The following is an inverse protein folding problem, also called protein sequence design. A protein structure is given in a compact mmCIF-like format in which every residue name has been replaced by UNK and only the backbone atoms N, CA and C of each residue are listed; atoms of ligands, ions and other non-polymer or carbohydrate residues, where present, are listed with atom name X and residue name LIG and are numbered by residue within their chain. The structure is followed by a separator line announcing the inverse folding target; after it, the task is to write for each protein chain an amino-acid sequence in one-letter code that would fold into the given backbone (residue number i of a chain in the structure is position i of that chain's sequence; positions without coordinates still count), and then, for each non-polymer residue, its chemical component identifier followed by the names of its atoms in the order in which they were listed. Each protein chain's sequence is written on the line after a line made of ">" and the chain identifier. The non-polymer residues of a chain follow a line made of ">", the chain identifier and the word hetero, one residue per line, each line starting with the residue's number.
data_IF_291251334016
#
_entry.id   IF_291251334016
#
_cell.length_a   1.000
_cell.length_b   1.000
_cell.length_c   1.000
_cell.angle_alpha   90.00
_cell.angle_beta   90.00
_cell.angle_gamma   90.00
#
_symmetry.space_group_name_H-M   'P 1'
#
loop_
_entity.id
_entity.type
_entity.pdbx_description
1 polymer ?
#
# COMPACT_ATOMS: atom_id res chain seq x y z
N UNK A 1 -17.46 -18.75 13.56
CA UNK A 1 -16.15 -19.03 13.25
C UNK A 1 -15.83 -17.89 11.77
N UNK A 2 -14.59 -17.85 12.20
CA UNK A 2 -13.97 -16.34 10.97
C UNK A 2 -14.32 -18.02 9.58
N UNK A 3 -14.46 -16.71 8.36
CA UNK A 3 -14.65 -18.21 7.13
C UNK A 3 -13.17 -17.66 6.50
N UNK A 4 -12.55 -19.17 6.31
CA UNK A 4 -11.20 -19.27 5.38
C UNK A 4 -11.41 -17.94 4.80
N UNK A 5 -12.20 -17.23 4.20
CA UNK A 5 -11.70 -16.11 2.89
C UNK A 5 -11.58 -14.70 4.33
N UNK A 6 -12.10 -14.60 5.18
CA UNK A 6 -11.87 -13.53 6.01
C UNK A 6 -10.55 -13.52 6.82
N UNK A 7 -9.55 -15.20 6.72
CA UNK A 7 -8.32 -15.31 7.13
C UNK A 7 -7.23 -15.08 5.91
N UNK A 8 -7.75 -15.50 5.24
CA UNK A 8 -7.21 -15.38 3.30
C UNK A 8 -6.64 -13.62 3.55
N UNK A 9 -8.03 -12.79 3.84
CA UNK A 9 -8.04 -11.11 3.54
C UNK A 9 -7.08 -10.97 4.23
N UNK A 10 -7.42 -11.57 5.87
CA UNK A 10 -5.78 -10.85 6.56
C UNK A 10 -4.70 -10.99 6.38
N UNK A 11 -4.27 -12.22 5.38
CA UNK A 11 -2.86 -12.50 5.24
C UNK A 11 -2.55 -11.90 4.54
N UNK A 12 -3.63 -11.56 3.14
CA UNK A 12 -2.84 -10.71 2.13
C UNK A 12 -2.75 -9.38 2.32
N UNK A 13 -3.44 -9.01 2.83
CA UNK A 13 -3.31 -7.50 3.89
C UNK A 13 -2.13 -7.36 4.45
N UNK A 14 -1.94 -8.13 5.35
CA UNK A 14 -1.01 -7.97 6.13
C UNK A 14 0.03 -8.22 5.49
N UNK A 15 0.47 -9.03 4.45
CA UNK A 15 1.65 -9.39 3.63
C UNK A 15 2.09 -7.87 2.52
N UNK A 16 0.93 -7.30 2.22
CA UNK A 16 0.86 -6.15 1.45
C UNK A 16 1.24 -4.30 2.66
N UNK A 17 1.05 -4.85 3.79
CA UNK A 17 1.27 -4.27 4.94
C UNK A 17 3.07 -4.03 5.27
N UNK A 18 3.58 -5.28 5.40
CA UNK A 18 4.93 -5.58 5.19
C UNK A 18 5.81 -5.02 4.66
N UNK A 19 5.24 -5.28 3.10
CA UNK A 19 6.10 -4.94 1.77
C UNK A 19 6.52 -3.48 1.80
N UNK A 20 5.50 -2.48 2.02
CA UNK A 20 5.01 -1.31 2.21
C UNK A 20 5.90 -0.66 3.40
N UNK A 21 5.83 -1.37 4.36
CA UNK A 21 6.67 -0.70 5.68
C UNK A 21 8.29 -1.24 5.51
N UNK A 22 8.29 -2.42 4.61
CA UNK A 22 9.83 -2.01 4.44
C UNK A 22 10.38 -1.34 2.99
N UNK A 23 9.74 -1.00 2.13
CA UNK A 23 9.60 0.22 1.54
C UNK A 23 10.18 1.36 2.45
N UNK A 24 9.10 1.76 3.41
CA UNK A 24 9.31 2.84 4.19
C UNK A 24 10.62 2.88 5.01
N UNK A 25 10.88 2.03 6.03
CA UNK A 25 12.19 1.79 6.49
C UNK A 25 13.30 1.09 5.96
N UNK A 26 13.67 0.43 5.16
CA UNK A 26 14.39 0.13 4.68
C UNK A 26 14.66 0.69 3.28
N UNK A 27 14.17 0.55 1.60
CA UNK A 27 14.52 1.28 0.81
C UNK A 27 14.17 3.12 0.64
N UNK A 28 13.55 3.34 1.37
CA UNK A 28 13.65 4.73 1.42
C UNK A 28 14.37 5.27 2.03
N UNK A 29 15.17 4.99 3.36
CA UNK A 29 16.21 5.65 4.11
C UNK A 29 17.48 5.41 2.97
N UNK A 30 17.67 3.77 2.27
CA UNK A 30 18.15 4.03 1.29
C UNK A 30 18.71 5.09 0.10
N UNK A 31 17.40 4.99 -0.51
CA UNK A 31 17.27 5.99 -1.70
C UNK A 31 17.92 7.55 -1.24
N UNK A 32 17.25 7.43 -0.01
CA UNK A 32 17.73 9.51 0.77
C UNK A 32 18.82 9.29 1.02
N UNK A 33 19.73 8.23 0.98
CA UNK A 33 21.26 8.08 1.21
C UNK A 33 21.92 8.15 -0.16
N UNK A 34 21.53 8.07 -1.04
CA UNK A 34 22.10 8.35 -2.63
C UNK A 34 22.45 9.34 -2.38
N UNK A 35 23.50 9.92 -3.71
CA UNK A 35 23.74 11.02 -4.81
C UNK A 35 22.36 10.93 -5.51
N UNK A 36 21.62 11.91 -6.01
CA UNK A 36 20.55 12.02 -7.00
C UNK A 36 20.62 11.59 -8.18
N UNK A 37 21.80 11.50 -8.75
CA UNK A 37 22.05 10.81 -10.36
C UNK A 37 21.82 9.41 -9.61
N UNK A 38 22.86 9.16 -8.93
CA UNK A 38 22.89 7.72 -8.64
C UNK A 38 21.26 7.03 -8.00
N UNK A 39 20.52 7.33 -6.99
CA UNK A 39 19.01 7.43 -7.11
C UNK A 39 18.41 7.13 -8.47
N UNK A 40 18.56 8.12 -9.58
CA UNK A 40 17.68 8.26 -10.63
C UNK A 40 18.29 7.05 -11.28
N UNK A 41 19.43 6.47 -11.53
CA UNK A 41 19.56 5.23 -12.09
C UNK A 41 19.68 4.15 -11.30
N UNK A 42 19.40 4.33 -10.39
CA UNK A 42 18.66 2.82 -9.76
C UNK A 42 17.26 3.04 -9.67
N UNK A 43 16.92 4.21 -9.74
CA UNK A 43 15.43 3.71 -10.17
C UNK A 43 14.42 3.46 -10.80
N UNK A 44 15.64 4.21 -12.17
CA UNK A 44 14.91 3.54 -13.46
C UNK A 44 14.91 1.96 -13.81
N UNK A 45 15.82 1.58 -12.65
CA UNK A 45 16.64 0.12 -13.32
C UNK A 45 15.73 -0.85 -12.35
N UNK A 46 15.03 -0.56 -11.37
CA UNK A 46 14.35 -1.37 -10.55
C UNK A 46 13.05 -0.95 -10.03
N UNK A 47 12.33 0.10 -10.09
CA UNK A 47 10.90 0.73 -10.01
C UNK A 47 10.00 0.26 -10.59
N UNK A 48 10.06 -0.61 -11.93
CA UNK A 48 8.90 -1.28 -12.40
C UNK A 48 8.82 -2.58 -11.62
N UNK A 49 9.51 -3.28 -11.28
CA UNK A 49 9.66 -4.40 -10.40
C UNK A 49 9.04 -4.66 -9.17
N UNK A 50 9.67 -3.23 -8.36
CA UNK A 50 9.31 -2.99 -7.45
C UNK A 50 8.12 -2.71 -7.12
N UNK A 51 7.26 -1.67 -8.05
CA UNK A 51 5.77 -1.25 -8.49
C UNK A 51 5.13 -2.42 -8.84
N UNK A 52 5.53 -2.84 -10.01
CA UNK A 52 4.66 -4.18 -10.18
C UNK A 52 4.39 -5.18 -9.21
N UNK A 53 5.17 -5.78 -8.25
CA UNK A 53 5.44 -6.31 -7.14
C UNK A 53 4.56 -6.08 -6.24
N UNK A 54 4.28 -4.56 -5.75
CA UNK A 54 3.60 -4.37 -5.17
C UNK A 54 2.22 -3.77 -5.38
N UNK A 55 1.37 -3.81 -6.25
CA UNK A 55 0.36 -3.28 -7.14
C UNK A 55 0.21 -5.09 -7.12
N UNK A 56 0.71 -5.92 -7.64
CA UNK A 56 -0.08 -6.99 -7.69
C UNK A 56 -0.40 -7.79 -6.26
N UNK A 57 0.39 -7.20 -5.09
CA UNK A 57 0.31 -8.13 -3.64
C UNK A 57 -1.20 -6.78 -3.58
N UNK A 58 -0.79 -5.64 -3.80
CA UNK A 58 -2.30 -4.64 -2.87
C UNK A 58 -3.74 -5.38 -4.01
N UNK A 59 -3.24 -5.19 -5.12
CA UNK A 59 -4.92 -6.24 -5.76
C UNK A 59 -5.00 -7.49 -5.20
N UNK A 60 -4.44 -8.60 -5.17
CA UNK A 60 -4.91 -9.47 -4.29
C UNK A 60 -5.23 -9.23 -2.66
N UNK A 61 -4.79 -8.30 -2.06
CA UNK A 61 -5.07 -7.84 -1.10
C UNK A 61 -6.33 -7.67 -0.65
N UNK A 62 -7.03 -6.47 -2.00
CA UNK A 62 -8.30 -5.92 -1.83
C UNK A 62 -9.01 -6.58 -2.54
N UNK A 63 -8.87 -7.62 -3.47
CA UNK A 63 -10.09 -8.37 -3.92
C UNK A 63 -9.88 -9.17 -2.64
N UNK A 64 -9.46 -9.84 -1.71
CA UNK A 64 -9.83 -10.69 -1.11
C UNK A 64 -10.11 -10.06 0.00
N UNK A 65 -10.08 -9.14 0.64
CA UNK A 65 -11.22 -7.78 1.39
C UNK A 65 -12.44 -7.59 1.09
N UNK A 66 -12.15 -7.51 -0.45
CA UNK A 66 -14.09 -7.02 -1.19
C UNK A 66 -14.93 -8.38 -0.72
N UNK A 67 -13.78 -9.88 -1.36
CA UNK A 67 -14.81 -10.68 -1.10
C UNK A 67 -15.05 -11.36 0.11
N UNK A 68 -14.46 -11.51 0.97
CA UNK A 68 -14.68 -10.97 2.65
C UNK A 68 -15.75 -9.93 3.02
N UNK A 69 -15.93 -9.02 3.09
CA UNK A 69 -16.92 -8.12 2.64
C UNK A 69 -18.25 -8.73 2.11
N UNK A 70 -18.46 -9.31 0.56
CA UNK A 70 -18.98 -9.97 0.55
C UNK A 70 -19.76 -11.42 0.94
N UNK A 71 -19.09 -11.84 1.52
CA UNK A 71 -19.41 -12.92 2.84
C UNK A 71 -20.64 -12.31 3.74
N UNK A 72 -20.67 -11.20 3.99
CA UNK A 72 -20.91 -10.41 5.52
C UNK A 72 -21.88 -9.48 4.73
N UNK A 73 -23.53 -10.09 5.20
CA UNK A 73 -25.07 -9.46 4.42
C UNK A 73 -25.29 -8.42 5.35
N UNK A 74 -24.88 -8.26 6.07
CA UNK A 74 -25.95 -7.08 6.65
C UNK A 74 -24.93 -6.98 8.36
N UNK A 75 -24.81 -6.18 9.13
CA UNK A 75 -24.66 -6.06 10.78
C UNK A 75 -23.36 -5.42 10.68
N UNK A 76 -22.66 -4.96 11.89
CA UNK A 76 -21.03 -4.91 12.31
C UNK A 76 -20.39 -5.32 10.97
N UNK A 77 -20.15 -6.66 11.24
CA UNK A 77 -19.44 -6.94 10.72
C UNK A 77 -18.98 -6.85 9.44
N UNK A 78 -20.26 -6.73 8.59
CA UNK A 78 -20.32 -6.14 7.18
C UNK A 78 -19.52 -4.77 7.31
N UNK A 79 -20.08 -3.52 8.40
CA UNK A 79 -20.03 -2.52 7.94
C UNK A 79 -17.68 -2.37 8.66
N UNK A 80 -17.79 -2.94 9.38
CA UNK A 80 -15.83 -3.21 9.67
C UNK A 80 -15.24 -3.50 7.28
N UNK A 81 -15.72 -4.62 7.92
CA UNK A 81 -14.96 -5.18 6.16
C UNK A 81 -15.17 -4.36 5.17
N UNK A 82 -16.30 -3.22 5.09
CA UNK A 82 -16.71 -1.98 4.38
C UNK A 82 -15.86 -1.22 4.22
N UNK A 83 -15.29 -0.83 5.49
CA UNK A 83 -14.87 0.37 5.70
C UNK A 83 -13.07 -0.17 5.58
N UNK A 84 -13.24 -1.32 6.05
CA UNK A 84 -11.50 -2.10 5.50
C UNK A 84 -11.31 -1.75 3.95
N UNK A 85 -12.33 -2.30 3.62
CA UNK A 85 -12.23 -2.24 1.67
C UNK A 85 -12.27 -1.02 1.13
N UNK A 86 -12.88 -0.01 1.94
CA UNK A 86 -12.79 1.89 1.47
C UNK A 86 -11.34 2.00 1.65
N UNK A 87 -11.18 2.00 2.78
CA UNK A 87 -9.39 2.27 3.31
C UNK A 87 -7.94 1.35 2.41
N UNK A 88 -8.52 0.66 2.67
CA UNK A 88 -7.61 -0.14 1.08
C UNK A 88 -7.52 0.54 -0.30
N UNK A 89 -8.55 1.07 -0.29
CA UNK A 89 -9.23 1.52 -2.12
C UNK A 89 -8.65 2.62 -1.84
N UNK A 90 -8.70 3.24 -0.95
CA UNK A 90 -7.90 4.63 -1.00
C UNK A 90 -6.27 4.61 -1.09
N UNK A 91 -5.49 3.53 -0.94
CA UNK A 91 -4.36 3.84 -0.97
C UNK A 91 -4.13 3.51 -2.81
N UNK A 92 -4.88 2.80 -3.47
CA UNK A 92 -4.96 2.97 -5.14
C UNK A 92 -5.36 4.17 -5.69
N UNK A 93 -6.20 5.02 -4.63
CA UNK A 93 -6.61 6.39 -5.31
C UNK A 93 -5.25 6.99 -5.33
N UNK A 94 -4.63 7.10 -4.26
CA UNK A 94 -2.95 7.94 -3.82
C UNK A 94 -2.04 7.07 -4.75
N UNK A 95 -2.38 6.25 -4.96
CA UNK A 95 -1.29 5.39 -6.24
C UNK A 95 -1.50 6.08 -7.31
N UNK A 96 -2.46 5.93 -8.12
CA UNK A 96 -2.99 6.82 -9.42
C UNK A 96 -2.91 8.33 -9.23
N UNK A 97 -3.50 8.52 -8.28
CA UNK A 97 -2.70 10.62 -8.12
C UNK A 97 -1.76 10.87 -8.27
N UNK A 98 -1.03 10.18 -7.50
CA UNK A 98 0.26 10.77 -7.02
C UNK A 98 1.18 9.76 -7.52
N UNK A 99 1.62 8.85 -6.81
CA UNK A 99 2.83 7.88 -7.39
C UNK A 99 2.75 7.25 -8.73
N UNK A 100 2.27 7.52 -9.29
CA UNK A 100 2.30 7.08 -11.25
C UNK A 100 3.05 8.30 -11.66
N UNK A 101 3.09 9.17 -11.02
CA UNK A 101 3.37 10.61 -11.68
C UNK A 101 4.74 10.58 -11.12
N UNK A 102 4.78 10.18 -10.29
CA UNK A 102 6.26 10.84 -9.26
C UNK A 102 7.05 9.75 -9.88
N UNK A 103 6.86 8.33 -9.82
CA UNK A 103 7.59 7.25 -10.04
C UNK A 103 8.36 7.34 -11.65
N UNK A 104 7.06 7.74 -12.46
CA UNK A 104 7.57 7.83 -13.53
C UNK A 104 8.70 9.24 -14.19
N UNK A 105 8.35 9.90 -13.05
CA UNK A 105 9.21 11.16 -12.88
C UNK A 105 11.04 10.81 -12.79
N UNK A 106 10.79 10.07 -11.68
CA UNK A 106 12.16 9.52 -11.03
C UNK A 106 12.99 8.41 -12.24
N UNK A 107 11.87 7.82 -12.58
CA UNK A 107 12.03 6.50 -13.67
C UNK A 107 12.87 6.98 -14.80
N UNK A 108 12.16 8.17 -15.20
CA UNK A 108 12.72 8.59 -16.65
C UNK A 108 13.61 10.05 -16.77
N UNK A 109 14.19 10.44 -15.20
CA UNK A 109 15.03 10.83 -14.85
C UNK A 109 14.49 12.56 -15.63
N UNK A 110 13.34 12.92 -15.31
CA UNK A 110 12.67 14.25 -15.68
C UNK A 110 12.50 15.50 -14.49
N UNK A 111 12.65 14.94 -13.78
CA UNK A 111 13.28 15.42 -12.21
C UNK A 111 14.86 15.94 -12.29
N UNK A 112 14.65 17.83 -12.08
CA UNK A 112 16.20 17.91 -12.43
C UNK A 112 16.81 17.43 -10.83
N UNK A 113 17.99 17.06 -11.06
CA UNK A 113 18.81 16.43 -9.66
C UNK A 113 18.45 17.34 -8.65
N UNK A 114 18.30 18.89 -8.43
CA UNK A 114 18.77 19.56 -7.61
C UNK A 114 16.92 19.29 -6.67
N UNK A 115 16.09 18.77 -7.32
CA UNK A 115 14.72 18.80 -7.06
C UNK A 115 14.46 16.94 -5.95
N UNK A 116 14.96 16.26 -6.32
CA UNK A 116 15.10 14.79 -6.22
C UNK A 116 14.84 14.70 -4.95
N UNK A 117 15.88 15.53 -3.98
CA UNK A 117 15.29 15.26 -2.79
C UNK A 117 14.29 15.88 -1.51
N UNK A 118 13.85 17.05 -2.30
CA UNK A 118 12.55 17.69 -1.99
C UNK A 118 11.26 16.64 -2.51
N UNK A 119 11.10 16.36 -3.99
CA UNK A 119 9.95 14.96 -4.53
C UNK A 119 10.51 13.83 -3.55
N UNK A 120 11.58 13.67 -2.97
CA UNK A 120 11.68 12.00 -2.35
C UNK A 120 11.41 12.09 -1.42
N UNK A 121 11.48 13.00 -0.44
CA UNK A 121 10.59 13.64 1.10
C UNK A 121 9.06 13.72 1.03
N UNK A 122 8.64 14.00 -0.31
CA UNK A 122 7.20 14.09 -0.67
C UNK A 122 6.80 13.01 -0.44
N UNK A 123 7.47 11.97 -1.23
CA UNK A 123 7.35 10.66 -1.73
C UNK A 123 6.96 10.13 -0.75
N UNK A 124 8.19 10.13 0.16
CA UNK A 124 8.19 9.29 1.81
C UNK A 124 6.96 9.82 2.58
N UNK A 125 6.21 11.29 2.71
CA UNK A 125 5.63 11.51 3.28
C UNK A 125 4.36 10.55 2.94
N UNK A 126 4.02 10.58 1.36
CA UNK A 126 2.78 10.41 1.20
C UNK A 126 2.45 8.60 0.92
N UNK A 127 4.23 8.08 0.84
CA UNK A 127 3.96 6.41 1.24
C UNK A 127 3.68 6.29 2.98
N UNK A 128 4.21 6.75 3.71
CA UNK A 128 3.72 7.05 5.20
C UNK A 128 2.18 7.01 5.49
N UNK A 129 1.18 8.01 4.59
CA UNK A 129 0.10 8.11 4.40
C UNK A 129 -0.67 6.54 3.94
N UNK A 130 0.15 6.33 2.51
CA UNK A 130 -0.07 4.81 2.61
C UNK A 130 -0.22 3.99 3.40
N UNK A 131 1.10 3.52 3.84
CA UNK A 131 1.01 2.74 5.02
C UNK A 131 0.18 2.64 6.05
N UNK A 132 -0.24 4.14 6.74
CA UNK A 132 -1.63 4.24 7.99
C UNK A 132 -2.93 3.79 7.31
N UNK A 133 -2.88 4.05 6.11
CA UNK A 133 -4.37 3.48 5.14
C UNK A 133 -4.47 1.77 5.41
N UNK A 134 -3.05 1.44 5.08
CA UNK A 134 -3.48 -0.32 4.91
C UNK A 134 -3.46 -0.47 6.46
N UNK A 135 -2.80 0.09 7.22
CA UNK A 135 -2.72 -0.83 8.78
C UNK A 135 -4.30 -0.49 9.34
N UNK A 136 -4.76 0.61 9.22
CA UNK A 136 -6.29 1.01 9.64
C UNK A 136 -6.84 -0.17 8.97
N UNK A 137 -7.10 -1.04 8.10
CA UNK A 137 -7.72 -1.64 6.93
C UNK A 137 -7.60 -2.93 7.52
N UNK A 138 -6.33 -3.34 8.03
CA UNK A 138 -5.64 -4.63 8.36
C UNK A 138 -6.62 -4.89 9.44
N UNK A 139 -6.18 -3.29 10.81
CA UNK A 139 -6.65 -3.43 12.08
C UNK A 139 -8.60 -3.50 12.15
N UNK A 140 -9.12 -2.97 11.34
CA UNK A 140 -10.58 -3.34 11.19
C UNK A 140 -11.07 -4.86 10.59
N UNK A 141 -9.93 -5.12 9.75
CA UNK A 141 -10.17 -6.78 9.17
C UNK A 141 -10.14 -7.92 10.82
N UNK A 142 -9.05 -7.45 11.57
CA UNK A 142 -8.77 -8.23 12.83
C UNK A 142 -10.10 -7.59 13.49
N UNK A 143 -10.24 -6.44 13.94
CA UNK A 143 -10.94 -6.28 14.93
C UNK A 143 -12.86 -7.26 14.31
N UNK A 144 -12.86 -7.29 12.95
CA UNK A 144 -14.35 -7.75 12.03
C UNK A 144 -13.79 -9.33 12.47
N UNK A 145 -13.01 -10.14 12.41
CA UNK A 145 -12.79 -11.26 12.60
C UNK A 145 -12.95 -11.84 14.06
N UNK A 146 -12.40 -10.95 15.03
CA UNK A 146 -12.32 -11.46 16.16
C UNK A 146 -14.36 -11.08 16.79
N UNK A 147 -14.96 -10.02 16.30
CA UNK A 147 -16.04 -9.54 16.34
C UNK A 147 -17.16 -11.14 16.47
N UNK A 148 -17.97 -11.39 17.72
CA UNK A 148 -18.87 -11.90 17.87
C UNK A 148 -20.13 -11.97 17.56
N UNK A 149 -20.08 -10.37 17.05
CA UNK A 149 -21.84 -10.51 16.69
C UNK A 149 -22.06 -10.37 15.28
N UNK A 150 -23.19 -11.35 15.12
CA UNK A 150 -23.81 -11.55 13.87
C UNK A 150 -24.17 -10.69 13.27
#
# INVERSE_FOLDING_TARGET
>A
MPKIIELVALIAISIFAGGCIVIGLVLVPFWQSMNPTDFLSYFSSWSFTIGATMLTIGLIAQCSVILALMQNKIGKRRNLWCTSAVSLGMTFVLFFVYFVKANAGFAHSTIDPLQVVYELKLWELMHWLRVGLILLSTLLAIIALVDKSE
#
